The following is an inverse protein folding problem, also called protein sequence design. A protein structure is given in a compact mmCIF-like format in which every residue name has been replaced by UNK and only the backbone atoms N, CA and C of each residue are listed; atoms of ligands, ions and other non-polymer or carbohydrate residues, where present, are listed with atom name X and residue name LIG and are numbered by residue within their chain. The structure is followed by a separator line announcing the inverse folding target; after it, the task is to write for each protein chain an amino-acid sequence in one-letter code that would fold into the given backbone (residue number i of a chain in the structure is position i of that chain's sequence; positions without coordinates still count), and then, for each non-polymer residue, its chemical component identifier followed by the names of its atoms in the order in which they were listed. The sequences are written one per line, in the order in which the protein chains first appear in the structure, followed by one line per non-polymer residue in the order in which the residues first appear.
data_IF_077611331760
#
_entry.id   IF_077611331760
#
_cell.length_a   1.000
_cell.length_b   1.000
_cell.length_c   1.000
_cell.angle_alpha   90.00
_cell.angle_beta   90.00
_cell.angle_gamma   90.00
#
_symmetry.space_group_name_H-M   'P 1'
#
loop_
_entity.id
_entity.type
_entity.pdbx_description
1 polymer ?
#
# COMPACT_ATOMS: atom_id res chain seq x y z
N UNK A 1 56.60 40.43 -23.04
CA UNK A 1 55.49 39.94 -23.35
C UNK A 1 54.75 38.74 -22.61
N UNK A 2 53.18 39.04 -22.16
CA UNK A 2 52.34 38.85 -21.29
C UNK A 2 51.52 37.35 -21.57
N UNK A 3 51.91 36.60 -20.28
CA UNK A 3 51.14 35.04 -20.42
C UNK A 3 50.21 35.22 -19.64
N UNK A 4 48.41 35.16 -19.70
CA UNK A 4 47.60 35.46 -18.87
C UNK A 4 47.57 34.20 -17.84
N UNK A 5 46.97 34.76 -16.63
CA UNK A 5 46.67 33.30 -16.26
C UNK A 5 45.24 33.19 -16.14
N UNK A 6 44.53 31.98 -16.44
CA UNK A 6 43.40 31.18 -16.28
C UNK A 6 42.69 30.76 -15.36
N UNK A 7 41.88 31.66 -14.61
CA UNK A 7 41.21 31.37 -13.58
C UNK A 7 40.11 30.37 -13.93
N UNK A 8 40.02 29.17 -13.07
CA UNK A 8 38.90 28.03 -13.54
C UNK A 8 38.45 28.35 -12.60
N UNK A 9 36.66 29.05 -12.58
CA UNK A 9 35.61 29.67 -11.61
C UNK A 9 35.25 27.98 -11.86
N UNK A 10 34.84 27.06 -10.87
CA UNK A 10 34.40 26.12 -10.21
C UNK A 10 32.56 26.60 -10.17
N UNK A 11 31.82 26.49 -10.69
CA UNK A 11 30.85 26.93 -10.33
C UNK A 11 30.14 25.46 -9.24
N UNK A 12 29.63 25.84 -8.19
CA UNK A 12 29.05 24.50 -7.64
C UNK A 12 27.18 24.41 -8.21
N UNK A 13 27.29 23.18 -8.45
CA UNK A 13 26.17 22.57 -9.12
C UNK A 13 25.21 22.21 -7.56
N UNK A 14 24.23 22.80 -7.91
CA UNK A 14 23.40 22.69 -6.54
C UNK A 14 22.54 21.81 -7.39
N UNK A 15 22.73 20.28 -6.98
CA UNK A 15 21.84 19.43 -7.41
C UNK A 15 20.81 19.30 -6.27
N UNK A 16 19.51 20.06 -6.70
CA UNK A 16 18.39 19.93 -6.06
C UNK A 16 17.85 18.76 -6.46
N UNK A 17 18.21 17.34 -5.11
CA UNK A 17 17.23 16.31 -4.74
C UNK A 17 15.90 16.86 -4.94
N UNK A 18 15.22 16.68 -5.87
CA UNK A 18 13.92 16.90 -5.76
C UNK A 18 13.23 15.30 -5.54
N UNK A 19 12.87 15.14 -4.14
CA UNK A 19 12.36 14.19 -3.29
C UNK A 19 10.97 13.23 -4.74
N UNK A 20 11.41 12.54 -5.44
CA UNK A 20 10.59 12.23 -6.40
C UNK A 20 9.77 11.61 -5.23
N UNK A 21 8.31 12.05 -5.05
CA UNK A 21 7.60 11.24 -4.89
C UNK A 21 7.35 9.91 -5.66
N UNK A 22 7.47 8.52 -5.39
CA UNK A 22 7.39 7.63 -6.59
C UNK A 22 5.47 7.73 -6.45
N UNK A 23 4.77 7.37 -8.29
CA UNK A 23 3.31 7.30 -8.38
C UNK A 23 2.87 6.19 -7.83
N UNK A 24 2.19 6.18 -7.49
CA UNK A 24 0.92 4.66 -6.70
C UNK A 24 1.16 3.59 -7.74
N UNK A 25 1.93 2.57 -7.09
CA UNK A 25 1.90 1.06 -8.02
C UNK A 25 0.67 0.16 -8.36
N UNK A 26 0.46 0.12 -9.38
CA UNK A 26 -1.11 -0.68 -9.86
C UNK A 26 -0.89 -2.48 -10.05
N UNK A 27 -0.71 -3.02 -9.11
CA UNK A 27 -0.95 -4.52 -10.19
C UNK A 27 -2.09 -4.96 -10.42
N UNK A 28 -2.28 -5.41 -12.07
CA UNK A 28 -3.23 -5.99 -12.36
C UNK A 28 -3.14 -7.52 -12.92
N UNK A 29 -1.85 -8.11 -12.86
CA UNK A 29 -1.64 -9.46 -13.19
C UNK A 29 -2.10 -9.94 -12.24
N UNK A 30 -2.82 -11.15 -12.73
CA UNK A 30 -3.36 -12.23 -11.89
C UNK A 30 -2.63 -13.27 -11.26
N UNK A 31 -1.16 -13.38 -11.82
CA UNK A 31 -0.66 -14.41 -11.05
C UNK A 31 0.16 -13.25 -9.74
N UNK A 32 0.47 -12.08 -10.14
CA UNK A 32 1.30 -11.65 -8.63
C UNK A 32 -0.08 -10.88 -7.75
N UNK A 33 -1.07 -10.58 -8.23
CA UNK A 33 -2.13 -10.44 -7.32
C UNK A 33 -2.64 -11.87 -6.51
N UNK A 34 -2.48 -12.53 -6.84
CA UNK A 34 -2.68 -14.48 -6.41
C UNK A 34 -1.79 -14.48 -5.37
N UNK A 35 -0.54 -14.19 -5.67
CA UNK A 35 0.75 -14.07 -5.19
C UNK A 35 1.02 -13.75 -3.72
N UNK A 36 0.00 -12.18 -3.51
CA UNK A 36 0.06 -11.27 -2.63
C UNK A 36 -1.22 -11.81 -1.82
N UNK A 37 -2.09 -12.20 -2.64
CA UNK A 37 -3.58 -12.50 -1.65
C UNK A 37 -2.80 -13.89 -1.02
N UNK A 38 -2.83 -14.75 -1.59
CA UNK A 38 -1.88 -16.19 -0.83
C UNK A 38 -0.38 -15.65 0.60
N UNK A 39 0.00 -14.89 -0.11
CA UNK A 39 1.40 -14.59 1.78
C UNK A 39 0.74 -14.11 2.36
N UNK A 40 -0.91 -13.65 2.50
CA UNK A 40 -1.66 -12.91 3.68
C UNK A 40 -2.53 -14.01 4.47
N UNK A 41 -2.46 -14.19 5.34
CA UNK A 41 -2.98 -14.88 6.50
C UNK A 41 -4.23 -14.53 7.19
N UNK A 42 -5.10 -15.28 7.17
CA UNK A 42 -6.49 -14.75 7.92
C UNK A 42 -7.19 -16.05 8.73
N UNK A 43 -8.29 -15.02 9.38
CA UNK A 43 -9.17 -16.19 9.98
C UNK A 43 -9.18 -17.53 9.36
N UNK A 44 -9.66 -17.90 8.19
CA UNK A 44 -10.12 -18.97 7.72
C UNK A 44 -9.46 -18.82 5.68
N UNK A 45 -8.07 -19.30 6.43
CA UNK A 45 -6.86 -19.35 5.47
C UNK A 45 -6.34 -18.35 4.44
N UNK A 46 -5.69 -17.76 3.21
CA UNK A 46 -5.38 -17.06 2.77
C UNK A 46 -6.50 -15.95 2.37
N UNK A 47 -5.93 -14.89 2.44
CA UNK A 47 -6.55 -13.44 2.04
C UNK A 47 -7.44 -13.77 0.73
N UNK A 48 -6.71 -14.53 0.11
CA UNK A 48 -7.51 -14.95 -1.76
C UNK A 48 -8.61 -16.18 -1.37
N UNK A 49 -8.64 -17.21 -0.43
CA UNK A 49 -9.71 -18.07 0.10
C UNK A 49 -10.59 -17.11 0.35
N UNK A 50 -10.39 -16.12 1.36
CA UNK A 50 -11.73 -14.99 2.50
C UNK A 50 -12.74 -14.12 0.93
N UNK A 51 -11.86 -13.16 0.54
CA UNK A 51 -12.54 -13.16 -0.93
C UNK A 51 -13.58 -13.70 -1.78
N UNK A 52 -13.00 -14.66 -1.83
CA UNK A 52 -14.13 -15.73 -2.60
C UNK A 52 -15.13 -16.70 -2.00
N UNK A 53 -14.72 -16.80 -0.61
CA UNK A 53 -16.07 -17.23 0.27
C UNK A 53 -16.88 -16.17 0.57
N UNK A 54 -16.65 -14.81 0.11
CA UNK A 54 -17.55 -14.25 0.77
C UNK A 54 -18.29 -12.89 -0.81
N UNK A 55 -17.91 -14.13 -1.83
CA UNK A 55 -18.66 -13.41 -3.43
C UNK A 55 -17.64 -12.48 -3.69
N UNK A 56 -16.47 -12.32 -3.76
CA UNK A 56 -16.01 -10.82 -4.01
C UNK A 56 -14.29 -11.56 -5.01
N UNK A 57 -14.38 -10.63 -5.63
CA UNK A 57 -13.38 -11.25 -6.90
C UNK A 57 -12.45 -9.83 -6.76
N UNK A 58 -10.85 -10.00 -6.76
CA UNK A 58 -9.76 -9.10 -6.67
C UNK A 58 -9.58 -8.99 -7.78
N UNK A 59 -9.77 -7.47 -8.37
CA UNK A 59 -9.64 -6.85 -10.00
C UNK A 59 -7.81 -6.16 -9.68
N UNK A 60 -7.68 -5.38 -9.21
CA UNK A 60 -6.41 -4.52 -8.90
C UNK A 60 -5.93 -4.41 -7.72
N UNK A 61 -4.43 -4.25 -7.30
CA UNK A 61 -4.13 -4.00 -6.09
C UNK A 61 -3.14 -2.51 -6.15
N UNK A 62 -3.42 -1.52 -5.75
CA UNK A 62 -2.67 0.04 -5.76
C UNK A 62 -1.94 -0.13 -4.65
N UNK A 63 -0.77 -0.27 -4.35
CA UNK A 63 0.54 0.05 -3.44
C UNK A 63 1.01 1.45 -3.57
N UNK A 64 1.09 2.06 -2.21
CA UNK A 64 1.91 2.66 -2.26
C UNK A 64 2.48 3.34 -1.47
N UNK A 65 3.53 3.73 -1.57
CA UNK A 65 4.69 3.90 -0.46
C UNK A 65 4.26 5.15 0.39
N UNK A 66 4.35 5.08 2.15
CA UNK A 66 4.38 5.98 2.91
C UNK A 66 5.50 7.13 2.62
N UNK A 67 4.69 8.07 2.17
CA UNK A 67 5.83 9.61 2.27
C UNK A 67 6.23 10.00 3.44
N UNK A 68 7.39 10.59 3.64
CA UNK A 68 7.70 11.36 4.91
C UNK A 68 6.13 13.04 5.15
N UNK A 69 5.79 12.90 4.39
CA UNK A 69 4.44 14.35 4.42
C UNK A 69 3.13 13.44 4.80
N UNK A 70 3.39 12.24 4.60
CA UNK A 70 2.35 11.29 5.17
C UNK A 70 2.87 11.29 6.69
N UNK A 71 3.75 10.64 6.89
CA UNK A 71 4.47 10.64 8.45
C UNK A 71 4.29 11.87 9.67
N UNK A 72 4.40 12.73 8.72
CA UNK A 72 4.02 14.37 9.71
C UNK A 72 2.61 13.94 10.14
N UNK A 73 1.97 14.12 9.22
CA UNK A 73 0.34 14.59 9.10
C UNK A 73 -0.03 13.03 10.12
N UNK A 74 0.09 11.74 10.14
CA UNK A 74 0.38 10.86 10.82
C UNK A 74 1.28 10.29 11.28
N UNK A 75 1.84 10.67 12.81
CA UNK A 75 3.27 10.07 13.31
C UNK A 75 2.62 8.54 13.61
N UNK A 76 1.61 7.67 13.76
CA UNK A 76 1.55 6.11 13.56
C UNK A 76 2.35 5.67 12.62
N UNK A 77 2.39 5.93 11.18
CA UNK A 77 2.48 5.81 10.26
C UNK A 77 4.40 5.67 10.12
N UNK A 78 5.17 4.87 9.60
CA UNK A 78 6.84 4.71 9.71
C UNK A 78 7.55 4.73 8.24
N UNK A 79 8.55 4.89 8.53
CA UNK A 79 9.50 4.65 7.15
C UNK A 79 9.10 3.16 6.64
N UNK A 80 8.69 3.33 5.44
CA UNK A 80 8.95 1.70 4.63
C UNK A 80 7.85 0.98 4.98
N UNK A 81 6.78 1.93 5.44
CA UNK A 81 5.07 0.99 5.35
C UNK A 81 5.01 1.44 3.54
N UNK A 82 4.02 0.69 3.15
CA UNK A 82 3.42 0.71 2.40
C UNK A 82 2.15 0.97 2.06
N UNK A 83 0.84 1.32 1.92
CA UNK A 83 -0.50 0.98 2.00
C UNK A 83 -0.84 0.55 0.87
N UNK A 84 -1.95 -0.45 1.24
CA UNK A 84 -2.15 -1.61 -0.07
C UNK A 84 -3.60 -1.49 -0.33
N UNK A 85 -4.17 -0.98 -1.44
CA UNK A 85 -5.86 -0.86 -1.49
C UNK A 85 -6.50 -1.71 -2.38
N UNK A 86 -7.04 -2.99 -1.88
CA UNK A 86 -7.18 -3.65 -2.97
C UNK A 86 -9.26 -3.36 -3.41
N UNK A 87 -9.19 -3.34 -4.77
CA UNK A 87 -10.22 -3.08 -5.58
C UNK A 87 -10.73 -4.48 -6.05
N UNK A 88 -12.09 -4.64 -5.52
CA UNK A 88 -12.69 -5.65 -5.58
C UNK A 88 -13.81 -5.39 -6.51
N UNK A 89 -14.67 -6.91 -7.01
CA UNK A 89 -16.23 -6.80 -7.80
C UNK A 89 -16.61 -7.85 -7.09
N UNK A 90 -18.22 -7.61 -7.53
CA UNK A 90 -19.10 -8.83 -7.00
C UNK A 90 -19.81 -8.14 -5.84
N UNK A 91 -21.28 -9.00 -5.74
CA UNK A 91 -21.85 -8.67 -4.50
C UNK A 91 -21.52 -9.56 -3.49
N UNK A 92 -21.27 -8.95 -1.97
CA UNK A 92 -20.83 -9.64 -0.87
C UNK A 92 -21.84 -10.05 -0.28
N UNK A 93 -21.68 -11.52 0.08
CA UNK A 93 -22.94 -12.36 0.66
C UNK A 93 -22.57 -12.22 2.33
N UNK A 94 -21.74 -11.92 3.14
CA UNK A 94 -21.55 -11.43 3.92
C UNK A 94 -22.81 -10.93 4.97
N UNK A 95 -23.44 -11.93 6.00
CA UNK A 95 -24.18 -11.44 6.80
C UNK A 95 -23.91 -10.21 7.87
N UNK A 96 -22.94 -10.77 8.18
CA UNK A 96 -22.32 -10.36 9.24
C UNK A 96 -21.63 -8.73 9.81
N UNK A 97 -20.68 -8.85 8.75
CA UNK A 97 -19.88 -7.82 8.36
C UNK A 97 -20.06 -6.76 6.85
N UNK A 98 -21.10 -6.08 6.72
CA UNK A 98 -21.69 -4.94 5.69
C UNK A 98 -19.82 -5.04 5.05
N UNK A 99 -19.74 -5.57 3.96
CA UNK A 99 -18.13 -5.37 3.14
C UNK A 99 -18.30 -3.93 2.75
N UNK A 100 -17.70 -2.82 3.50
CA UNK A 100 -17.94 -1.55 2.71
C UNK A 100 -17.12 -0.89 1.70
N UNK A 101 -17.02 -1.76 0.18
CA UNK A 101 -16.07 -0.49 -0.38
C UNK A 101 -15.08 -1.39 -0.12
N UNK A 102 -13.86 -0.69 -1.05
CA UNK A 102 -12.53 -1.27 -1.49
C UNK A 102 -11.30 -1.60 0.58
N UNK A 103 -10.80 -2.94 0.84
CA UNK A 103 -10.18 -3.15 1.78
C UNK A 103 -8.81 -2.50 2.18
N UNK A 104 -8.55 -1.74 2.61
CA UNK A 104 -7.24 -1.43 3.01
C UNK A 104 -6.24 -1.71 3.62
N UNK A 105 -5.01 -2.03 3.58
CA UNK A 105 -3.78 -2.71 4.31
C UNK A 105 -2.51 -1.87 4.48
N UNK A 106 -1.97 -1.72 5.49
CA UNK A 106 -0.69 -1.28 6.05
C UNK A 106 0.18 -2.54 5.85
N UNK A 107 1.04 -2.30 4.79
CA UNK A 107 2.52 -3.48 4.87
C UNK A 107 3.73 -3.39 5.61
N UNK A 108 3.64 -3.35 7.03
CA UNK A 108 4.83 -2.77 7.87
C UNK A 108 5.78 -4.06 8.31
N UNK A 109 6.93 -4.59 7.56
CA UNK A 109 7.95 -5.73 8.14
C UNK A 109 7.76 -6.55 7.41
N UNK A 110 6.62 -6.71 6.72
CA UNK A 110 6.27 -7.91 6.35
C UNK A 110 4.30 -8.30 7.21
N UNK A 111 4.05 -7.83 7.62
CA UNK A 111 2.46 -8.11 8.40
C UNK A 111 1.86 -6.80 7.69
N UNK A 112 0.60 -7.41 7.54
CA UNK A 112 -0.54 -6.49 6.73
C UNK A 112 -1.21 -6.20 8.15
N UNK A 113 -1.40 -5.25 8.55
CA UNK A 113 -2.17 -4.32 9.39
C UNK A 113 -3.87 -3.46 8.59
N UNK A 114 -4.72 -4.55 8.92
CA UNK A 114 -5.79 -3.60 8.61
C UNK A 114 -6.15 -1.99 8.71
N UNK A 115 -6.32 -0.97 7.84
CA UNK A 115 -6.92 0.13 8.04
C UNK A 115 -8.40 0.52 8.27
N UNK A 116 -9.11 0.07 7.57
CA UNK A 116 -10.59 -0.21 7.74
C UNK A 116 -11.22 -1.69 8.22
N UNK A 117 -12.51 -1.36 8.46
CA UNK A 117 -13.40 -2.23 9.04
C UNK A 117 -13.51 -3.57 8.37
N UNK A 118 -13.47 -3.36 6.52
CA UNK A 118 -13.22 -4.24 5.66
C UNK A 118 -12.21 -5.33 5.91
N UNK A 119 -11.04 -4.39 6.36
CA UNK A 119 -9.72 -5.01 6.33
C UNK A 119 -9.77 -6.09 7.33
N UNK A 120 -10.06 -5.45 8.67
CA UNK A 120 -10.26 -6.23 10.01
C UNK A 120 -11.39 -6.98 9.76
N UNK A 121 -12.52 -7.19 9.70
CA UNK A 121 -12.81 -8.46 9.13
C UNK A 121 -12.87 -9.35 8.22
N UNK A 122 -11.87 -9.19 7.17
CA UNK A 122 -11.20 -9.80 6.44
C UNK A 122 -10.40 -10.54 7.11
N UNK A 123 -9.89 -10.02 7.62
CA UNK A 123 -7.99 -10.91 7.88
C UNK A 123 -8.80 -11.43 9.81
N UNK A 124 -9.74 -10.83 10.14
CA UNK A 124 -9.66 -11.42 11.62
C UNK A 124 -11.02 -11.76 11.86
N UNK A 125 -11.91 -11.53 10.57
CA UNK A 125 -13.28 -11.81 11.10
C UNK A 125 -14.41 -11.18 12.61
N UNK A 126 -13.78 -10.30 12.69
CA UNK A 126 -14.56 -9.01 13.65
C UNK A 126 -14.72 -7.82 12.97
N UNK A 127 -15.71 -7.75 13.11
CA UNK A 127 -16.63 -6.20 12.16
C UNK A 127 -16.00 -5.31 13.33
N UNK A 128 -15.20 -4.50 13.11
CA UNK A 128 -14.90 -2.99 14.09
C UNK A 128 -13.80 -2.78 12.81
N UNK A 129 -13.68 -0.92 13.62
CA UNK A 129 -12.87 0.17 12.93
C UNK A 129 -11.30 -0.67 13.75
N UNK A 130 -10.21 -1.00 12.84
CA UNK A 130 -8.96 -1.00 13.66
C UNK A 130 -8.45 -0.21 14.82
N UNK A 131 -8.13 -0.40 15.58
CA UNK A 131 -7.20 0.58 17.29
C UNK A 131 -6.34 0.61 16.55
#
# INVERSE_FOLDING_TARGET
MRTERIAYLIAPLLMASTLAHADPKWMKESSEIQSLLKSVSTVEGDLGVRFANVGLRVNAVRLEEISQEDIKEDPMLQPGDVEISILTEGTPHSGDCKVLGSPTFLRRKGQFLPQDRTGMWLLTGVCAVPN
#
